data_IF_891155374910
#
_entry.id   IF_891155374910
#
_cell.length_a   1.000
_cell.length_b   1.000
_cell.length_c   1.000
_cell.angle_alpha   90.00
_cell.angle_beta   90.00
_cell.angle_gamma   90.00
#
_symmetry.space_group_name_H-M   'P 1'
#
loop_
_entity.id
_entity.type
_entity.pdbx_description
1 polymer ?
#
# COMPACT_ATOMS: atom_id res chain seq x y z
N UNK A 1 9.85 12.38 -6.88
CA UNK A 1 8.82 11.52 -5.32
C UNK A 1 7.61 11.06 -6.22
N UNK A 2 7.55 9.80 -6.22
CA UNK A 2 6.14 9.38 -6.81
C UNK A 2 4.91 9.44 -5.80
N UNK A 3 3.67 10.81 -6.66
CA UNK A 3 2.86 11.05 -6.04
C UNK A 3 1.83 9.72 -5.78
N UNK A 4 2.11 9.02 -4.64
CA UNK A 4 1.07 7.80 -4.32
C UNK A 4 0.13 8.27 -4.59
N UNK A 5 -0.60 7.87 -5.83
CA UNK A 5 -2.23 7.94 -6.59
C UNK A 5 -2.88 6.70 -5.48
N UNK A 6 -4.13 7.13 -4.90
CA UNK A 6 -4.81 6.25 -4.47
C UNK A 6 -5.41 5.30 -5.36
N UNK A 7 -5.92 5.71 -6.68
CA UNK A 7 -6.41 4.65 -7.67
C UNK A 7 -5.54 4.02 -8.10
N UNK A 8 -4.19 3.62 -7.76
CA UNK A 8 -3.01 2.61 -8.35
C UNK A 8 -3.11 1.59 -7.52
N UNK A 9 -3.53 2.25 -6.01
CA UNK A 9 -3.37 1.06 -5.19
C UNK A 9 -4.38 -0.03 -5.64
N UNK A 10 -3.60 -1.56 -5.03
CA UNK A 10 -4.10 -3.08 -5.70
C UNK A 10 -5.22 -3.14 -4.74
N UNK A 11 -6.43 -4.12 -5.35
CA UNK A 11 -7.75 -4.16 -4.40
C UNK A 11 -7.43 -5.07 -3.75
N UNK A 12 -8.22 -5.55 -2.53
CA UNK A 12 -8.07 -6.61 -1.72
C UNK A 12 -8.53 -7.88 -2.86
N UNK A 13 -7.93 -9.08 -2.65
CA UNK A 13 -8.10 -10.07 -3.65
C UNK A 13 -8.16 -9.72 -5.06
N UNK A 14 -7.57 -8.78 -5.75
CA UNK A 14 -7.23 -8.45 -7.08
C UNK A 14 -5.89 -9.11 -8.19
N UNK A 15 -6.90 -9.78 -8.69
CA UNK A 15 -5.46 -10.61 -9.81
C UNK A 15 -4.85 -9.75 -10.41
N UNK A 16 -3.34 -10.50 -11.04
CA UNK A 16 -2.53 -9.21 -11.52
C UNK A 16 -3.24 -8.93 -12.75
N UNK A 17 -4.35 -9.98 -13.59
CA UNK A 17 -4.54 -10.18 -14.70
C UNK A 17 -5.68 -8.79 -14.65
N UNK A 18 -6.45 -8.35 -13.15
CA UNK A 18 -7.34 -8.06 -13.27
C UNK A 18 -6.78 -6.57 -12.86
N UNK A 19 -5.73 -6.46 -12.17
CA UNK A 19 -4.68 -5.03 -11.83
C UNK A 19 -4.23 -4.63 -12.81
N UNK A 20 -3.80 -5.11 -13.49
CA UNK A 20 -3.08 -4.43 -14.91
C UNK A 20 -3.90 -3.88 -16.33
N UNK A 21 -5.24 -4.69 -16.42
CA UNK A 21 -6.05 -4.49 -17.11
C UNK A 21 -6.54 -3.13 -16.61
N UNK A 22 -6.96 -2.75 -15.54
CA UNK A 22 -7.10 -1.68 -14.73
C UNK A 22 -7.00 -0.51 -15.05
N UNK A 23 -5.25 -0.93 -14.69
CA UNK A 23 -4.24 0.39 -14.59
C UNK A 23 -4.00 0.60 -16.37
N UNK A 24 -3.64 -0.36 -17.08
CA UNK A 24 -4.30 0.34 -18.66
C UNK A 24 -5.01 0.83 -19.44
N UNK A 25 -6.16 0.66 -18.94
CA UNK A 25 -7.49 1.49 -18.92
C UNK A 25 -7.30 2.64 -18.39
N UNK A 26 -7.34 2.92 -17.19
CA UNK A 26 -6.79 4.01 -16.34
C UNK A 26 -5.77 5.16 -17.54
N UNK A 27 -4.84 4.60 -17.86
CA UNK A 27 -4.13 5.23 -18.47
C UNK A 27 -4.66 5.68 -20.17
N UNK A 28 -6.31 5.18 -20.62
CA UNK A 28 -6.01 4.80 -21.85
C UNK A 28 -5.53 4.07 -22.95
N UNK A 29 -4.64 3.30 -22.25
CA UNK A 29 -3.81 2.58 -23.27
C UNK A 29 -4.43 1.18 -24.38
N UNK A 30 -4.21 0.82 -25.51
CA UNK A 30 -4.43 -0.24 -26.30
C UNK A 30 -3.43 -1.37 -25.55
N UNK A 31 -3.50 -2.84 -25.66
CA UNK A 31 -2.80 -3.50 -25.21
C UNK A 31 -1.27 -3.78 -26.27
N UNK A 32 -1.80 -3.18 -27.21
CA UNK A 32 -0.09 -2.95 -27.78
C UNK A 32 0.41 -2.14 -27.54
N UNK A 33 0.22 -0.81 -27.48
CA UNK A 33 0.26 0.48 -26.68
C UNK A 33 1.38 0.16 -25.94
N UNK A 34 0.77 -0.59 -24.79
CA UNK A 34 1.19 -1.03 -22.82
C UNK A 34 2.56 -2.05 -23.50
N UNK A 35 2.47 -2.99 -24.72
CA UNK A 35 3.31 -3.71 -24.93
C UNK A 35 4.74 -3.60 -25.18
N UNK A 36 4.53 -2.44 -26.67
CA UNK A 36 5.45 -2.01 -26.72
C UNK A 36 6.25 -1.16 -25.89
N UNK A 37 5.49 -0.24 -24.58
CA UNK A 37 5.89 0.94 -23.80
C UNK A 37 6.70 0.12 -23.00
N UNK A 38 6.47 -1.17 -22.41
CA UNK A 38 6.89 -2.01 -21.63
C UNK A 38 8.19 -2.93 -22.20
N UNK A 39 8.40 -2.53 -23.70
CA UNK A 39 9.16 -3.89 -24.36
C UNK A 39 9.43 -5.20 -23.85
N UNK A 40 7.74 -5.70 -24.14
CA UNK A 40 7.41 -7.14 -23.65
C UNK A 40 6.78 -7.39 -24.76
N UNK A 41 6.83 -8.97 -25.56
CA UNK A 41 6.34 -9.51 -26.40
C UNK A 41 4.43 -9.26 -26.79
N UNK A 42 3.74 -9.07 -27.40
CA UNK A 42 2.18 -9.18 -27.52
C UNK A 42 1.34 -10.07 -26.64
N UNK A 43 2.20 -11.08 -27.52
CA UNK A 43 1.28 -12.38 -27.35
C UNK A 43 1.83 -12.21 -25.15
N UNK A 44 2.79 -12.03 -24.77
CA UNK A 44 3.20 -12.53 -23.21
C UNK A 44 2.21 -11.18 -22.72
N UNK A 45 1.52 -10.13 -22.91
CA UNK A 45 1.34 -9.59 -22.27
C UNK A 45 -0.04 -10.16 -22.50
N UNK A 46 -0.72 -10.40 -23.53
CA UNK A 46 -2.39 -11.02 -23.62
C UNK A 46 -2.13 -12.06 -22.78
N UNK A 47 -1.27 -13.06 -22.84
CA UNK A 47 -1.45 -14.10 -21.32
C UNK A 47 -1.04 -13.42 -20.05
N UNK A 48 -1.05 -12.80 -19.79
CA UNK A 48 -0.97 -11.76 -18.37
C UNK A 48 -2.54 -11.18 -18.23
N UNK A 49 -3.22 -10.62 -19.03
CA UNK A 49 -3.77 -9.75 -18.94
C UNK A 49 -5.45 -10.73 -19.01
N UNK A 50 -5.21 -12.19 -19.61
CA UNK A 50 -6.24 -13.38 -19.25
C UNK A 50 -6.14 -14.29 -18.01
N UNK A 51 -4.83 -13.74 -17.26
CA UNK A 51 -4.83 -14.73 -16.25
C UNK A 51 -3.98 -15.86 -16.48
N UNK A 52 -3.10 -16.19 -17.56
CA UNK A 52 -2.30 -17.43 -17.94
C UNK A 52 -1.18 -17.55 -17.58
N UNK A 53 -1.10 -16.17 -17.02
CA UNK A 53 0.50 -15.77 -16.63
C UNK A 53 0.26 -15.20 -15.11
N UNK A 54 0.15 -15.88 -13.94
CA UNK A 54 0.57 -15.79 -12.09
C UNK A 54 1.80 -15.12 -12.07
N UNK A 55 3.01 -15.62 -12.71
CA UNK A 55 4.41 -15.43 -11.76
C UNK A 55 4.75 -14.40 -12.90
N UNK A 56 6.04 -13.36 -12.61
CA UNK A 56 6.40 -12.85 -13.27
C UNK A 56 7.67 -13.01 -12.97
N UNK A 57 8.99 -12.62 -14.11
CA UNK A 57 10.15 -12.50 -13.26
C UNK A 57 10.51 -10.71 -13.19
N UNK A 58 11.69 -10.55 -12.33
CA UNK A 58 11.86 -9.15 -11.82
C UNK A 58 12.68 -8.12 -13.41
N UNK A 59 12.47 -9.01 -14.72
CA UNK A 59 12.73 -7.68 -14.95
C UNK A 59 11.13 -6.98 -15.89
N UNK A 60 10.34 -8.28 -15.99
CA UNK A 60 9.29 -8.08 -16.96
C UNK A 60 8.04 -6.76 -15.76
N UNK A 61 8.56 -7.65 -14.32
CA UNK A 61 7.79 -6.61 -13.69
C UNK A 61 8.67 -5.09 -13.13
N UNK A 62 9.68 -5.23 -13.25
CA UNK A 62 10.04 -3.46 -13.82
C UNK A 62 9.39 -3.09 -14.88
N UNK A 63 9.89 -3.82 -16.24
CA UNK A 63 9.12 -3.04 -17.69
C UNK A 63 8.14 -2.46 -17.19
N UNK A 64 6.50 -3.73 -16.89
CA UNK A 64 5.46 -3.03 -16.61
C UNK A 64 5.33 -2.05 -15.43
N UNK A 65 5.77 -1.97 -14.38
CA UNK A 65 5.85 -0.72 -13.47
C UNK A 65 5.74 0.54 -13.90
N UNK A 66 7.15 0.36 -14.78
CA UNK A 66 7.22 1.58 -15.22
C UNK A 66 6.58 2.39 -16.78
N UNK A 67 6.05 1.10 -17.67
CA UNK A 67 4.62 1.34 -17.90
C UNK A 67 3.76 1.78 -17.79
N UNK A 68 3.16 0.90 -16.64
CA UNK A 68 2.13 1.35 -16.06
C UNK A 68 2.47 2.76 -14.97
N UNK A 69 3.06 3.75 -14.86
CA UNK A 69 3.85 4.31 -14.32
C UNK A 69 3.31 4.39 -12.53
N UNK A 70 3.00 2.76 -12.35
CA UNK A 70 2.95 2.11 -11.32
C UNK A 70 4.35 1.87 -9.73
N UNK A 71 3.90 1.97 -9.15
CA UNK A 71 4.68 1.26 -8.25
C UNK A 71 5.25 -0.33 -8.49
N UNK A 72 6.46 -0.37 -8.31
CA UNK A 72 7.12 -2.09 -8.41
C UNK A 72 6.14 -2.68 -7.35
N UNK A 73 6.14 -2.61 -6.17
CA UNK A 73 5.87 -3.09 -5.12
C UNK A 73 4.13 -3.42 -5.11
N UNK A 74 3.27 -2.59 -5.51
CA UNK A 74 1.98 -3.14 -6.44
C UNK A 74 1.72 -3.95 -7.17
N UNK A 75 3.08 -4.14 -8.03
CA UNK A 75 2.68 -5.56 -9.41
C UNK A 75 2.99 -6.73 -8.25
N UNK A 76 4.24 -6.48 -7.30
CA UNK A 76 4.51 -7.56 -6.75
C UNK A 76 3.98 -8.50 -5.67
N UNK A 77 2.92 -7.36 -4.95
CA UNK A 77 2.21 -7.68 -3.53
C UNK A 77 0.97 -8.45 -4.70
N UNK A 78 0.48 -8.12 -6.08
CA UNK A 78 -0.70 -8.72 -6.61
C UNK A 78 -0.10 -10.00 -7.30
N UNK A 79 0.91 -10.30 -7.46
CA UNK A 79 1.91 -11.48 -8.18
C UNK A 79 1.89 -12.22 -6.48
N UNK A 80 2.36 -12.32 -5.62
CA UNK A 80 2.07 -12.73 -4.17
C UNK A 80 0.88 -12.90 -3.58
N UNK A 81 -0.64 -12.40 -4.00
CA UNK A 81 -1.68 -12.36 -3.05
C UNK A 81 -1.92 -11.05 -1.87
N UNK A 82 -0.74 -10.66 -1.67
CA UNK A 82 -0.95 -9.53 -1.11
C UNK A 82 -0.88 -8.07 -1.11
N UNK A 83 -1.82 -8.13 -2.25
CA UNK A 83 -2.85 -6.91 -2.44
C UNK A 83 -3.39 -6.05 -1.60
N UNK A 84 -3.79 -6.37 -0.71
CA UNK A 84 -4.07 -5.82 0.60
C UNK A 84 -3.41 -5.23 1.49
N UNK A 85 -2.32 -5.80 1.04
CA UNK A 85 -0.84 -5.31 2.58
C UNK A 85 -0.37 -3.78 2.03
N UNK A 86 -0.51 -3.41 0.76
CA UNK A 86 0.14 -2.57 0.31
C UNK A 86 -0.74 -1.19 0.31
N UNK A 87 -1.52 -1.07 1.50
CA UNK A 87 -1.83 0.93 1.30
C UNK A 87 -0.26 1.58 2.06
N UNK A 88 -0.54 3.13 1.70
CA UNK A 88 0.47 4.19 2.58
C UNK A 88 0.14 3.20 4.31
N UNK A 89 1.10 2.84 4.34
CA UNK A 89 1.33 2.27 5.74
C UNK A 89 1.58 3.32 6.64
N UNK A 90 -0.05 4.25 7.17
CA UNK A 90 0.01 4.93 8.08
C UNK A 90 0.38 4.55 9.41
N UNK A 91 1.23 4.30 9.80
CA UNK A 91 1.75 3.62 11.13
C UNK A 91 1.87 4.99 12.21
N UNK A 92 1.81 4.40 13.32
CA UNK A 92 2.24 5.14 14.44
C UNK A 92 2.06 4.47 15.61
N UNK A 93 3.37 4.20 16.48
CA UNK A 93 3.66 3.79 17.72
C UNK A 93 2.53 4.46 19.04
N UNK A 94 1.77 4.03 19.80
CA UNK A 94 0.70 4.18 20.64
C UNK A 94 1.61 4.86 21.91
N UNK A 95 2.87 4.16 21.94
CA UNK A 95 3.32 4.49 23.32
C UNK A 95 4.21 6.21 22.88
N UNK A 96 5.10 6.13 21.88
CA UNK A 96 5.88 7.36 21.73
C UNK A 96 5.10 8.03 20.46
N UNK A 97 3.95 7.95 20.30
CA UNK A 97 3.68 9.32 19.04
C UNK A 97 3.12 9.95 19.98
N UNK A 98 3.36 11.40 19.97
CA UNK A 98 2.69 12.67 20.32
C UNK A 98 1.63 13.07 19.35
N UNK A 99 0.38 12.60 20.00
CA UNK A 99 -1.12 12.55 19.58
C UNK A 99 -1.33 14.28 18.68
N UNK A 100 -1.72 14.02 17.23
CA UNK A 100 -2.08 15.08 16.51
C UNK A 100 -1.11 15.79 16.18
N UNK A 101 0.49 15.10 15.99
CA UNK A 101 1.98 15.51 15.33
C UNK A 101 1.53 14.15 14.31
N UNK A 102 2.61 15.02 13.22
CA UNK A 102 3.16 13.90 12.13
C UNK A 102 3.71 12.65 12.60
N UNK A 103 3.64 11.27 12.47
CA UNK A 103 4.59 10.40 12.85
C UNK A 103 5.88 10.18 12.13
N UNK A 104 6.81 9.74 12.76
CA UNK A 104 8.61 9.45 12.58
C UNK A 104 8.01 9.47 11.16
N UNK A 105 8.76 9.78 10.14
CA UNK A 105 8.71 8.64 8.54
C UNK A 105 9.30 7.26 9.05
N UNK A 106 10.44 6.87 9.95
CA UNK A 106 10.82 5.93 9.91
C UNK A 106 9.82 4.86 10.11
N UNK A 107 8.38 5.00 11.06
CA UNK A 107 7.38 4.15 11.10
C UNK A 107 6.29 4.05 9.48
N UNK A 108 6.33 4.88 8.96
CA UNK A 108 5.84 5.14 7.77
C UNK A 108 6.28 4.30 6.89
N UNK A 109 7.75 3.58 6.94
CA UNK A 109 8.26 2.87 5.98
C UNK A 109 7.68 1.45 5.86
N UNK A 110 7.33 0.74 5.42
CA UNK A 110 6.67 0.14 4.48
C UNK A 110 6.99 -1.50 5.59
N UNK A 111 8.25 -1.86 5.62
CA UNK A 111 8.71 -2.90 6.18
C UNK A 111 8.92 -2.35 8.01
N UNK A 112 8.25 -1.33 8.15
CA UNK A 112 8.77 -0.73 9.63
C UNK A 112 7.35 -1.86 10.26
N UNK A 113 7.40 -2.82 11.54
CA UNK A 113 6.65 -3.74 11.57
C UNK A 113 6.61 -3.01 13.53
N UNK A 114 7.57 -2.56 13.94
CA UNK A 114 8.13 -2.09 15.25
C UNK A 114 8.37 -0.71 15.47
N UNK A 115 8.18 0.11 16.37
CA UNK A 115 8.79 1.41 17.11
C UNK A 115 10.30 1.05 17.11
N UNK A 116 10.75 1.63 16.68
CA UNK A 116 12.67 1.69 16.64
C UNK A 116 13.06 2.14 18.53
N UNK A 117 11.81 3.06 18.75
CA UNK A 117 12.29 3.55 20.07
C UNK A 117 11.86 2.53 21.40
N UNK A 118 10.95 2.10 21.19
CA UNK A 118 10.20 1.33 22.29
C UNK A 118 9.81 -0.04 21.93
N UNK A 119 10.10 -0.55 21.15
CA UNK A 119 9.52 -2.01 20.40
C UNK A 119 8.45 -2.68 20.90
N UNK A 120 7.57 -1.61 20.48
CA UNK A 120 5.98 -1.65 20.56
C UNK A 120 5.81 -2.01 18.89
N UNK A 121 4.53 -2.59 19.24
CA UNK A 121 4.20 -2.90 17.04
C UNK A 121 3.14 -1.36 16.98
N UNK A 122 3.93 -1.36 15.41
CA UNK A 122 3.22 0.00 15.15
C UNK A 122 1.90 -0.35 15.07
N UNK A 123 1.06 0.24 14.61
CA UNK A 123 -0.47 0.30 14.43
C UNK A 123 -0.90 1.30 13.19
N UNK A 124 -1.78 0.71 12.45
CA UNK A 124 -2.28 1.40 10.61
C UNK A 124 -3.70 1.55 11.42
N UNK A 125 -4.34 0.98 12.82
CA UNK A 125 -5.86 1.04 12.60
C UNK A 125 -5.85 1.54 13.60
N UNK A 126 -7.04 1.90 14.24
CA UNK A 126 -7.98 2.15 15.86
C UNK A 126 -7.54 1.38 16.46
N UNK A 127 -7.05 1.50 17.86
CA UNK A 127 -6.99 0.18 18.46
C UNK A 127 -8.16 -0.17 19.03
N UNK A 128 -9.20 0.86 19.39
CA UNK A 128 -10.38 0.27 20.04
C UNK A 128 -11.52 0.04 19.05
N UNK A 129 -11.89 0.43 17.85
CA UNK A 129 -12.91 -0.27 16.81
C UNK A 129 -12.66 -0.95 15.32
N UNK A 130 -10.98 -0.81 15.50
CA UNK A 130 -10.26 -1.51 14.30
C UNK A 130 -10.32 -0.73 12.89
N UNK A 131 -10.84 0.14 13.27
CA UNK A 131 -11.07 1.43 11.61
C UNK A 131 -9.41 2.39 11.37
N UNK A 132 -9.21 1.43 10.09
CA UNK A 132 -8.21 2.17 9.41
C UNK A 132 -7.56 3.75 9.50
N UNK A 133 -6.96 3.50 9.65
CA UNK A 133 -5.96 5.27 9.55
C UNK A 133 -5.62 6.16 8.56
N UNK A 134 -6.77 6.74 8.19
CA UNK A 134 -6.61 7.87 6.79
C UNK A 134 -6.12 8.63 7.64
N UNK A 135 -5.61 9.80 8.65
CA UNK A 135 -4.75 10.86 8.53
C UNK A 135 -4.22 10.29 10.05
N UNK A 136 -3.16 10.88 10.21
CA UNK A 136 -2.62 10.86 11.85
C UNK A 136 -2.43 12.46 12.54
N UNK A 137 -2.56 13.69 11.43
CA UNK A 137 -3.83 14.75 11.79
C UNK A 137 -4.30 14.97 13.41
N UNK A 138 -4.97 14.29 13.73
CA UNK A 138 -6.06 13.80 13.96
C UNK A 138 -5.42 13.01 15.77
N UNK A 139 -6.32 13.69 17.07
CA UNK A 139 -5.75 13.07 18.50
C UNK A 139 -6.76 12.01 18.64
N UNK A 140 -7.96 12.03 17.71
CA UNK A 140 -9.28 11.26 18.22
C UNK A 140 -9.52 10.62 16.97
N UNK A 141 -10.23 9.39 16.74
CA UNK A 141 -10.24 8.77 15.99
C UNK A 141 -11.90 9.20 15.40
N UNK A 142 -11.71 9.32 13.83
CA UNK A 142 -13.48 10.10 13.64
C UNK A 142 -14.44 9.32 13.22
N UNK A 143 -14.03 8.05 13.57
CA UNK A 143 -15.28 7.13 13.55
C UNK A 143 -16.03 6.88 14.73
N UNK A 144 -14.76 6.18 15.75
CA UNK A 144 -15.87 6.01 17.33
C UNK A 144 -14.97 6.72 18.36
N UNK A 145 -14.73 8.11 18.15
CA UNK A 145 -14.48 9.12 19.38
C UNK A 145 -13.03 8.83 20.14
N UNK A 146 -12.81 7.60 20.02
CA UNK A 146 -11.64 7.30 20.91
C UNK A 146 -10.29 8.11 20.63
N UNK A 147 -9.53 8.27 21.54
CA UNK A 147 -8.39 8.98 21.23
C UNK A 147 -7.41 7.47 20.74
N UNK A 148 -6.15 7.88 19.87
CA UNK A 148 -5.58 6.87 19.25
C UNK A 148 -4.17 6.31 20.11
N UNK A 149 -3.97 7.13 21.28
CA UNK A 149 -3.11 7.47 22.55
C UNK A 149 -3.78 7.54 23.84
N UNK A 150 -3.87 5.89 24.69
CA UNK A 150 -4.31 5.95 25.29
C UNK A 150 -3.72 6.86 26.47
N UNK A 151 -3.68 7.21 27.59
CA UNK A 151 -2.90 8.37 28.69
C UNK A 151 -2.99 7.46 29.74
N UNK A 152 -1.88 6.37 29.66
CA UNK A 152 -1.83 5.51 31.07
C UNK A 152 -1.90 7.04 32.11
N UNK A 153 -3.25 7.05 32.83
CA UNK A 153 -3.00 7.56 34.03
C UNK A 153 -1.39 7.51 35.39
N UNK A 154 -0.87 8.42 35.36
CA UNK A 154 0.41 7.61 36.28
C UNK A 154 -0.79 7.66 37.55
N UNK A 155 -0.71 6.24 38.08
CA UNK A 155 -0.68 5.68 39.54
C UNK A 155 -0.74 6.83 40.59
N UNK A 156 -2.05 7.04 40.87
CA UNK A 156 -2.08 8.02 42.24
C UNK A 156 -1.34 7.03 43.76
N UNK A 157 -1.44 8.19 44.82
CA UNK A 157 0.00 7.84 45.16
C UNK A 157 0.59 6.96 46.21
#
# INVERSE_FOLDING_TARGET
MPTTNARQLPKAQESLADYVNRQREALGLTRIALAERAGIHKQSLGKIERGQTQTLNRRTLSSLSKALEVPMDYLDAVVRGQAGELGPSLKFCPQCWQAGTAPDPIWTDARSQFCFMCGTGLQDACGACGEPLHSLTFRFCPHCGQPYKQVSQPDAP
#
